data_IF_501091369662
#
_entry.id   IF_501091369662
#
_cell.length_a   1.000
_cell.length_b   1.000
_cell.length_c   1.000
_cell.angle_alpha   90.00
_cell.angle_beta   90.00
_cell.angle_gamma   90.00
#
_symmetry.space_group_name_H-M   'P 1'
#
loop_
_entity.id
_entity.type
_entity.pdbx_description
1 polymer ?
#
# COMPACT_ATOMS: atom_id res chain seq x y z
N UNK A 1 -16.65 -8.93 -18.88
CA UNK A 1 -16.18 -8.51 -20.03
C UNK A 1 -15.51 -9.76 -20.64
N UNK A 2 -16.16 -10.21 -21.62
CA UNK A 2 -15.65 -11.47 -22.47
C UNK A 2 -14.52 -10.92 -23.66
N UNK A 3 -12.76 -10.89 -22.95
CA UNK A 3 -11.66 -10.65 -24.60
C UNK A 3 -12.42 -11.18 -25.58
N UNK A 4 -12.81 -10.44 -26.71
CA UNK A 4 -13.50 -11.43 -27.56
C UNK A 4 -12.65 -11.40 -29.36
N UNK A 5 -11.36 -11.22 -29.39
CA UNK A 5 -10.20 -11.18 -30.35
C UNK A 5 -8.85 -11.46 -30.05
N UNK A 6 -8.47 -12.76 -30.85
CA UNK A 6 -6.80 -12.74 -30.05
C UNK A 6 -6.09 -11.64 -30.32
N UNK A 7 -5.91 -10.75 -30.92
CA UNK A 7 -5.82 -9.61 -30.80
C UNK A 7 -5.50 -8.27 -29.38
N UNK A 8 -6.60 -8.68 -29.06
CA UNK A 8 -6.72 -7.89 -27.69
C UNK A 8 -6.02 -8.79 -26.43
N UNK A 9 -6.32 -10.30 -26.37
CA UNK A 9 -5.50 -11.11 -25.49
C UNK A 9 -3.83 -10.52 -25.87
N UNK A 10 -3.48 -10.50 -27.09
CA UNK A 10 -1.66 -10.29 -27.04
C UNK A 10 -1.45 -8.51 -26.76
N UNK A 11 -2.45 -7.87 -26.65
CA UNK A 11 -2.24 -6.55 -26.04
C UNK A 11 -2.36 -6.33 -24.60
N UNK A 12 -3.13 -7.52 -24.21
CA UNK A 12 -3.34 -7.35 -22.63
C UNK A 12 -2.08 -8.26 -22.36
N UNK A 13 -1.52 -8.88 -23.08
CA UNK A 13 -0.23 -9.53 -21.92
C UNK A 13 0.59 -8.40 -22.56
N UNK A 14 1.16 -7.81 -23.37
CA UNK A 14 1.87 -6.97 -23.42
C UNK A 14 1.74 -5.43 -22.40
N UNK A 15 0.90 -5.43 -22.13
CA UNK A 15 0.70 -4.56 -21.15
C UNK A 15 0.87 -4.94 -19.95
N UNK A 16 -0.07 -6.15 -19.73
CA UNK A 16 0.84 -7.12 -17.95
C UNK A 16 1.79 -6.74 -18.04
N UNK A 17 3.06 -7.34 -18.91
CA UNK A 17 3.81 -7.26 -18.86
C UNK A 17 5.22 -6.41 -18.73
N UNK A 18 4.74 -5.20 -19.59
CA UNK A 18 5.33 -3.89 -18.90
C UNK A 18 4.50 -3.45 -17.34
N UNK A 19 3.47 -3.82 -17.10
CA UNK A 19 3.34 -3.61 -15.49
C UNK A 19 4.27 -3.93 -14.66
N UNK A 20 4.31 -5.14 -14.99
CA UNK A 20 5.03 -6.18 -14.29
C UNK A 20 6.79 -6.17 -14.34
N UNK A 21 7.21 -4.77 -15.63
CA UNK A 21 8.60 -4.56 -15.28
C UNK A 21 8.44 -3.35 -14.58
N UNK A 22 7.69 -2.69 -14.87
CA UNK A 22 7.48 -1.55 -13.90
C UNK A 22 7.96 -1.74 -12.43
N UNK A 23 6.78 -2.54 -12.24
CA UNK A 23 6.66 -3.02 -10.83
C UNK A 23 7.81 -3.63 -10.10
N UNK A 24 8.63 -4.46 -11.07
CA UNK A 24 10.06 -4.77 -10.61
C UNK A 24 10.86 -4.04 -10.81
N UNK A 25 10.93 -2.87 -11.44
CA UNK A 25 11.72 -1.64 -11.14
C UNK A 25 11.31 -0.94 -9.95
N UNK A 26 10.03 -0.55 -9.74
CA UNK A 26 9.85 -0.14 -8.21
C UNK A 26 10.13 -0.48 -7.24
N UNK A 27 9.92 -1.63 -6.97
CA UNK A 27 10.45 -3.21 -6.33
C UNK A 27 12.16 -3.02 -6.10
N UNK A 28 12.48 -3.22 -6.99
CA UNK A 28 14.17 -2.70 -7.11
C UNK A 28 14.69 -1.45 -6.29
N UNK A 29 14.63 -0.39 -6.83
CA UNK A 29 14.31 0.93 -6.09
C UNK A 29 13.90 0.73 -4.60
N UNK A 30 13.03 0.25 -4.30
CA UNK A 30 12.19 0.89 -3.04
C UNK A 30 13.45 -0.33 -1.80
N UNK A 31 13.60 -1.27 -2.40
CA UNK A 31 14.49 -2.19 -1.74
C UNK A 31 16.24 -2.15 -1.81
N UNK A 32 16.67 -1.41 -2.83
CA UNK A 32 18.06 -0.54 -2.86
C UNK A 32 17.50 0.69 -1.65
N UNK A 33 16.53 1.50 -1.43
CA UNK A 33 16.96 2.24 -0.37
C UNK A 33 17.04 1.76 0.69
N UNK A 34 16.11 0.70 1.03
CA UNK A 34 15.97 -0.08 2.48
C UNK A 34 17.44 -0.98 2.48
N UNK A 35 18.39 -1.28 1.59
CA UNK A 35 19.66 -1.73 1.64
C UNK A 35 20.83 -1.38 2.26
N UNK A 36 20.27 0.17 2.43
CA UNK A 36 21.59 1.05 3.28
C UNK A 36 20.94 1.30 4.95
N UNK A 37 19.60 1.03 4.86
CA UNK A 37 18.79 1.34 6.34
C UNK A 37 19.22 0.13 6.97
N UNK A 38 20.26 -0.08 7.87
CA UNK A 38 20.32 -1.27 8.84
C UNK A 38 19.56 -1.34 9.84
N UNK A 39 18.28 -1.16 9.59
CA UNK A 39 17.29 -0.90 10.86
C UNK A 39 16.03 -2.31 10.45
N UNK A 40 16.58 -3.22 11.19
CA UNK A 40 15.57 -4.31 11.42
C UNK A 40 14.02 -4.74 11.65
N UNK A 41 13.67 -3.34 11.43
CA UNK A 41 12.17 -3.95 11.69
C UNK A 41 11.48 -2.88 10.52
N UNK A 42 11.76 -2.61 9.49
CA UNK A 42 11.20 -1.91 8.63
C UNK A 42 10.53 -2.92 7.49
N UNK A 43 11.26 -3.86 7.27
CA UNK A 43 11.08 -4.88 6.28
C UNK A 43 9.89 -5.55 7.02
N UNK A 44 9.71 -5.88 8.69
CA UNK A 44 8.73 -6.10 8.77
C UNK A 44 7.27 -5.43 8.85
N UNK A 45 7.61 -3.43 8.76
CA UNK A 45 6.35 -3.00 8.16
C UNK A 45 6.08 -3.09 7.19
N UNK A 46 6.88 -3.36 6.33
CA UNK A 46 6.78 -3.30 4.61
C UNK A 46 5.85 -4.53 4.42
N UNK A 47 6.58 -5.90 4.94
CA UNK A 47 5.84 -7.17 4.89
C UNK A 47 4.09 -6.88 5.28
N UNK A 48 4.35 -6.29 6.74
CA UNK A 48 2.85 -5.92 7.64
C UNK A 48 1.92 -5.17 6.28
N UNK A 49 2.10 -3.97 5.92
CA UNK A 49 1.76 -3.44 5.40
C UNK A 49 1.18 -3.93 3.75
N UNK A 50 2.26 -4.40 3.38
CA UNK A 50 1.87 -5.54 1.83
C UNK A 50 0.59 -6.71 2.29
N UNK A 51 0.40 -7.31 3.11
CA UNK A 51 -0.40 -8.19 3.88
C UNK A 51 -1.94 -7.96 4.19
N UNK A 52 -1.47 -6.54 4.82
CA UNK A 52 -3.14 -5.73 4.88
C UNK A 52 -3.59 -5.70 3.50
N UNK A 53 -3.08 -5.05 2.56
CA UNK A 53 -3.12 -4.48 1.30
C UNK A 53 -3.95 -5.74 0.69
N UNK A 54 -3.62 -7.03 0.25
CA UNK A 54 -3.68 -7.84 -0.34
C UNK A 54 -5.46 -8.47 0.49
N UNK A 55 -5.01 -8.29 1.89
CA UNK A 55 -6.20 -8.95 2.82
C UNK A 55 -7.78 -7.72 2.34
N UNK A 56 -7.35 -6.41 2.27
CA UNK A 56 -8.32 -5.81 1.67
C UNK A 56 -8.72 -5.87 0.25
N UNK A 57 -7.68 -5.99 -0.43
CA UNK A 57 -8.25 -6.39 -1.59
C UNK A 57 -9.38 -7.66 -1.87
N UNK A 58 -8.68 -8.74 -1.38
CA UNK A 58 -9.75 -9.75 -1.24
C UNK A 58 -10.76 -9.95 -0.77
N UNK A 59 -10.84 -8.89 0.35
CA UNK A 59 -12.65 -8.84 1.05
C UNK A 59 -13.12 -7.95 0.50
N UNK A 60 -13.13 -6.83 -0.39
CA UNK A 60 -13.84 -5.88 -0.81
C UNK A 60 -14.03 -6.85 -2.48
N UNK A 61 -13.50 -7.61 -3.19
CA UNK A 61 -13.72 -8.59 -3.85
C UNK A 61 -14.54 -9.33 -3.49
N UNK A 62 -14.95 -9.77 -2.52
CA UNK A 62 -16.04 -10.87 -2.53
C UNK A 62 -16.84 -10.35 -1.14
N UNK A 63 -16.75 -9.74 -0.13
CA UNK A 63 -18.07 -9.12 0.14
C UNK A 63 -18.80 -8.23 0.03
N UNK A 64 -18.11 -6.96 0.11
CA UNK A 64 -18.36 -5.39 -0.28
C UNK A 64 -18.95 -4.90 0.79
N UNK A 65 -19.75 -3.40 0.80
CA UNK A 65 -20.17 -2.98 1.35
C UNK A 65 -19.78 -2.82 3.13
N UNK A 66 -20.71 -2.69 3.94
CA UNK A 66 -20.63 -2.11 5.67
C UNK A 66 -19.81 -3.12 5.80
N UNK A 67 -20.25 -4.01 5.88
CA UNK A 67 -19.58 -5.42 6.41
C UNK A 67 -18.04 -5.56 6.14
N UNK A 68 -17.97 -5.93 4.88
CA UNK A 68 -16.61 -5.82 4.18
C UNK A 68 -15.52 -5.15 5.05
N UNK A 69 -15.72 -3.79 5.34
CA UNK A 69 -15.22 -2.47 6.09
C UNK A 69 -14.95 -3.15 7.62
N UNK A 70 -15.84 -3.62 8.33
CA UNK A 70 -15.52 -4.21 9.31
C UNK A 70 -14.73 -5.08 9.65
N UNK A 71 -14.76 -6.35 8.79
CA UNK A 71 -14.04 -7.38 8.73
C UNK A 71 -12.65 -7.30 8.12
N UNK A 72 -12.54 -5.97 7.16
CA UNK A 72 -11.06 -5.45 7.03
C UNK A 72 -10.47 -4.84 8.11
N UNK A 73 -10.97 -3.92 8.74
CA UNK A 73 -10.32 -3.48 10.03
C UNK A 73 -9.80 -4.77 11.34
N UNK A 74 -10.88 -5.35 11.63
CA UNK A 74 -10.52 -6.44 12.58
C UNK A 74 -9.05 -7.76 11.44
N UNK A 75 -9.03 -7.75 10.78
CA UNK A 75 -8.02 -8.56 9.95
C UNK A 75 -7.12 -7.43 10.05
N UNK A 76 -6.95 -6.53 9.55
CA UNK A 76 -5.50 -5.83 9.57
C UNK A 76 -5.33 -5.54 11.17
N UNK A 77 -5.93 -5.59 12.21
CA UNK A 77 -5.82 -5.69 13.43
C UNK A 77 -4.93 -6.49 13.95
N UNK A 78 -5.39 -7.80 13.51
CA UNK A 78 -5.15 -8.83 13.54
C UNK A 78 -3.97 -9.09 13.06
N UNK A 79 -3.19 -8.84 11.56
CA UNK A 79 -2.54 -8.96 11.29
C UNK A 79 -0.90 -8.45 11.89
N UNK A 80 -1.78 -6.99 12.09
CA UNK A 80 -0.25 -6.05 13.07
C UNK A 80 -0.15 -6.69 14.23
N UNK A 81 -1.07 -7.30 14.88
CA UNK A 81 -0.81 -7.75 16.07
C UNK A 81 0.18 -9.30 15.56
N UNK A 82 -0.09 -9.82 14.97
CA UNK A 82 0.90 -10.74 15.10
C UNK A 82 2.12 -10.48 14.37
N UNK A 83 2.13 -9.39 13.65
CA UNK A 83 3.26 -9.54 12.51
C UNK A 83 4.30 -8.41 13.70
N UNK A 84 3.79 -7.89 14.30
CA UNK A 84 4.66 -7.00 15.43
C UNK A 84 5.07 -7.31 16.82
N UNK A 85 4.08 -8.65 17.11
CA UNK A 85 3.86 -9.31 18.73
C UNK A 85 3.74 -8.42 19.66
N UNK A 86 2.15 -7.65 19.23
CA UNK A 86 2.05 -6.30 20.17
C UNK A 86 0.20 -6.84 20.56
N UNK A 87 -0.11 -6.33 21.58
CA UNK A 87 -1.60 -6.46 21.88
C UNK A 87 -2.05 -6.34 20.60
N UNK A 88 -3.96 -6.60 20.84
CA UNK A 88 -4.56 -5.86 19.64
C UNK A 88 -5.29 -4.76 20.49
N UNK A 89 -5.42 -4.28 21.66
CA UNK A 89 -5.38 -2.63 21.77
C UNK A 89 -4.18 -1.87 21.74
N UNK A 90 -3.00 -2.48 21.40
CA UNK A 90 -1.79 -1.49 20.65
C UNK A 90 -2.31 -1.72 19.36
N UNK A 91 -2.50 -2.73 19.03
CA UNK A 91 -2.57 -2.43 16.97
C UNK A 91 -3.67 -1.60 16.58
N UNK A 92 -4.64 -1.51 17.66
CA UNK A 92 -5.88 -0.08 17.37
C UNK A 92 -4.78 1.44 17.53
N UNK A 93 -4.18 1.54 18.28
CA UNK A 93 -3.38 2.74 18.76
C UNK A 93 -2.13 3.34 17.48
N UNK A 94 -1.45 1.68 17.50
CA UNK A 94 -0.96 2.00 16.16
C UNK A 94 -1.68 2.63 14.84
N UNK A 95 -2.59 1.76 14.80
CA UNK A 95 -3.72 2.51 13.30
C UNK A 95 -3.77 3.87 13.42
N UNK A 96 -4.34 4.19 14.66
CA UNK A 96 -4.56 5.59 14.84
C UNK A 96 -3.49 6.75 14.56
N UNK A 97 -2.01 5.88 15.21
CA UNK A 97 -0.74 6.74 15.03
C UNK A 97 -0.49 6.92 14.30
N UNK A 98 -0.45 5.78 13.27
CA UNK A 98 -0.13 5.51 11.83
C UNK A 98 -0.69 6.67 10.84
N UNK A 99 -1.74 7.12 10.98
CA UNK A 99 -3.00 7.90 10.39
C UNK A 99 -2.81 9.51 10.40
N UNK A 100 -2.37 9.70 11.86
CA UNK A 100 -2.37 11.27 12.79
C UNK A 100 -0.48 11.26 12.01
N UNK A 101 0.51 10.37 11.64
CA UNK A 101 1.67 10.57 10.43
C UNK A 101 0.87 10.87 9.18
N UNK A 102 0.45 9.84 8.82
CA UNK A 102 -0.20 10.24 7.56
C UNK A 102 -0.98 11.54 7.32
N UNK A 103 -1.26 12.20 8.24
CA UNK A 103 -2.07 13.55 8.17
C UNK A 103 -1.28 14.47 8.03
N UNK A 104 -0.23 14.14 8.98
CA UNK A 104 0.51 15.66 8.81
C UNK A 104 1.40 15.24 7.45
N UNK A 105 2.03 14.06 7.47
CA UNK A 105 2.76 14.23 6.00
C UNK A 105 1.84 14.19 4.79
N UNK A 106 1.02 13.99 4.47
CA UNK A 106 -0.11 14.72 3.16
C UNK A 106 0.07 16.38 3.70
N UNK A 107 -0.14 16.54 5.02
CA UNK A 107 -0.26 18.52 4.84
C UNK A 107 1.08 18.77 4.31
N UNK A 108 2.80 17.96 5.29
CA UNK A 108 3.89 18.77 4.53
C UNK A 108 4.22 18.72 3.23
N UNK A 109 3.65 17.31 2.24
CA UNK A 109 3.61 17.32 0.65
C UNK A 109 3.11 18.35 0.65
N UNK A 110 1.67 18.60 0.56
CA UNK A 110 0.76 19.60 0.51
C UNK A 110 1.13 20.85 0.10
N UNK A 111 2.03 21.47 1.76
CA UNK A 111 2.40 22.81 1.04
C UNK A 111 3.83 22.97 0.57
N UNK A 112 4.69 21.89 0.64
CA UNK A 112 5.98 21.83 -0.65
C UNK A 112 5.56 21.49 -2.34
N UNK A 113 4.40 20.78 -2.43
CA UNK A 113 4.06 20.95 -3.66
C UNK A 113 2.79 21.89 -4.07
N UNK A 114 2.02 22.64 -3.33
CA UNK A 114 1.85 23.69 -2.87
C UNK A 114 3.02 25.42 -3.15
N UNK A 115 4.18 25.12 -2.48
CA UNK A 115 4.98 25.99 -2.84
C UNK A 115 5.96 25.97 -4.09
N UNK A 116 6.59 24.18 -4.68
CA UNK A 116 6.87 24.34 -5.84
C UNK A 116 6.10 24.63 -6.80
N UNK A 117 4.69 24.20 -6.44
CA UNK A 117 3.77 24.69 -8.32
C UNK A 117 3.59 26.31 -8.19
N UNK A 118 3.59 27.05 -6.53
CA UNK A 118 3.28 28.36 -7.11
C UNK A 118 4.87 29.51 -7.38
N UNK A 119 5.85 28.55 -7.13
CA UNK A 119 7.29 29.36 -7.76
C UNK A 119 7.70 28.27 -9.36
N UNK A 120 7.17 27.53 -9.59
CA UNK A 120 7.64 27.55 -11.13
C UNK A 120 6.91 28.23 -12.01
N UNK A 121 7.76 29.18 -13.07
CA UNK A 121 7.21 30.03 -13.84
C UNK A 121 6.44 29.23 -15.10
N UNK A 122 5.46 29.00 -14.88
CA UNK A 122 4.45 28.45 -16.24
C UNK A 122 3.55 30.01 -16.32
#
# INVERSE_FOLDING_TARGET
MIFQTIEEIMWLLILYLVFLVIMAIFLSIALSFFKKARHTHFGQVFLTAFLITVAFALIFYFLGGWLAWIVALLLAWLIIMVSHNIGFLAAIVVTILAFLIYVLVAIVLGMILGTTLIVLPF
#
